data_IF_044287787656
#
_entry.id   IF_044287787656
#
_cell.length_a   1.000
_cell.length_b   1.000
_cell.length_c   1.000
_cell.angle_alpha   90.00
_cell.angle_beta   90.00
_cell.angle_gamma   90.00
#
_symmetry.space_group_name_H-M   'P 1'
#
loop_
_entity.id
_entity.type
_entity.pdbx_description
1 polymer ?
#
# COMPACT_ATOMS: atom_id res chain seq x y z
N UNK A 1 1.52 1.44 -31.95
CA UNK A 1 -0.15 1.80 -30.85
C UNK A 1 0.05 2.62 -30.32
N UNK A 2 -1.32 4.06 -30.17
CA UNK A 2 -0.93 4.80 -29.05
C UNK A 2 -1.69 3.97 -27.35
N UNK A 3 -1.08 4.44 -26.55
CA UNK A 3 -1.78 3.72 -25.46
C UNK A 3 -2.77 5.12 -24.73
N UNK A 4 -3.92 4.23 -24.47
CA UNK A 4 -4.35 5.63 -23.77
C UNK A 4 -4.24 5.91 -22.50
N UNK A 5 -4.01 7.14 -22.19
CA UNK A 5 -3.25 6.98 -20.79
C UNK A 5 -4.84 6.68 -19.57
N UNK A 6 -4.40 6.01 -19.00
CA UNK A 6 -5.42 5.48 -17.97
C UNK A 6 -5.55 6.55 -16.60
N UNK A 7 -6.91 6.40 -16.76
CA UNK A 7 -7.05 7.92 -15.64
C UNK A 7 -7.12 7.23 -14.20
N UNK A 8 -6.77 8.34 -13.36
CA UNK A 8 -5.83 8.54 -11.92
C UNK A 8 -6.61 7.53 -11.11
N UNK A 9 -7.98 8.06 -11.29
CA UNK A 9 -8.75 7.43 -10.48
C UNK A 9 -8.53 5.31 -10.37
N UNK A 10 -8.50 5.07 -11.63
CA UNK A 10 -7.90 3.78 -11.72
C UNK A 10 -6.39 3.22 -10.84
N UNK A 11 -5.71 4.42 -10.51
CA UNK A 11 -3.83 4.29 -10.22
C UNK A 11 -4.37 3.95 -8.76
N UNK A 12 -5.14 4.61 -8.13
CA UNK A 12 -5.32 4.96 -6.65
C UNK A 12 -6.37 3.92 -6.12
N UNK A 13 -5.97 3.25 -4.98
CA UNK A 13 -6.94 2.76 -4.11
C UNK A 13 -6.63 3.26 -2.46
N UNK A 14 -7.86 3.41 -1.66
CA UNK A 14 -8.23 3.60 -0.57
C UNK A 14 -8.85 2.94 0.25
N UNK A 15 -8.60 2.41 1.61
CA UNK A 15 -9.26 1.16 2.70
C UNK A 15 -9.38 1.56 3.93
N UNK A 16 -9.73 0.72 5.15
CA UNK A 16 -9.67 0.98 6.35
C UNK A 16 -8.87 -0.92 6.72
N UNK A 17 -7.97 -0.62 7.55
CA UNK A 17 -7.17 -1.69 7.95
C UNK A 17 -7.72 -1.52 9.50
N UNK A 18 -8.18 -3.22 9.78
CA UNK A 18 -8.82 -3.50 11.01
C UNK A 18 -7.94 -4.41 11.92
N UNK A 19 -7.75 -4.16 13.67
CA UNK A 19 -7.46 -4.98 14.24
C UNK A 19 -7.98 -5.17 15.39
N UNK A 20 -8.02 -6.21 16.24
CA UNK A 20 -8.12 -6.84 16.83
C UNK A 20 -7.09 -6.67 18.41
N UNK A 21 -6.08 -6.98 17.83
CA UNK A 21 -4.97 -6.64 19.04
C UNK A 21 -4.62 -5.06 19.17
N UNK A 22 -4.99 -5.12 20.40
CA UNK A 22 -4.98 -3.81 21.48
C UNK A 22 -3.76 -3.09 21.85
N UNK A 23 -2.47 -3.60 21.68
CA UNK A 23 -1.51 -3.08 21.46
C UNK A 23 -1.16 -2.60 19.86
N UNK A 24 -1.57 -3.08 18.98
CA UNK A 24 -1.68 -2.46 17.60
C UNK A 24 -2.07 -1.23 17.78
N UNK A 25 -3.87 -1.76 17.95
CA UNK A 25 -4.80 -0.55 18.05
C UNK A 25 -4.33 0.68 18.74
N UNK A 26 -3.06 1.12 19.48
CA UNK A 26 -2.47 2.00 20.31
C UNK A 26 -1.61 2.74 19.67
N UNK A 27 -1.11 1.91 18.63
CA UNK A 27 0.45 2.13 17.51
C UNK A 27 -0.13 3.49 16.77
N UNK A 28 1.12 4.26 16.63
CA UNK A 28 1.07 5.24 16.45
C UNK A 28 1.20 5.05 14.74
N UNK A 29 0.78 6.20 14.01
CA UNK A 29 0.75 6.72 12.37
C UNK A 29 1.73 5.94 11.70
N UNK A 30 3.04 6.26 12.11
CA UNK A 30 4.34 5.88 11.65
C UNK A 30 4.77 4.57 11.89
N UNK A 31 3.87 3.48 12.91
CA UNK A 31 4.32 2.04 13.74
C UNK A 31 3.31 1.31 12.13
N UNK A 32 1.78 2.08 12.11
CA UNK A 32 1.06 1.69 11.06
C UNK A 32 1.71 1.74 9.46
N UNK A 33 2.08 3.05 9.33
CA UNK A 33 2.89 2.99 8.01
C UNK A 33 4.40 2.04 7.68
N UNK A 34 5.09 1.51 8.62
CA UNK A 34 6.12 0.91 8.71
C UNK A 34 5.84 -0.80 8.55
N UNK A 35 4.33 -1.13 9.12
CA UNK A 35 3.60 -2.10 8.79
C UNK A 35 3.56 -2.23 7.11
N UNK A 36 2.26 -1.55 6.55
CA UNK A 36 2.28 -1.11 4.97
C UNK A 36 3.32 -0.77 4.03
N UNK A 37 4.43 -0.75 4.63
CA UNK A 37 5.55 -0.54 3.50
C UNK A 37 6.22 -1.92 3.98
N UNK A 38 6.38 -2.40 4.52
CA UNK A 38 6.93 -4.17 4.82
C UNK A 38 6.35 -4.98 3.84
N UNK A 39 5.08 -4.45 3.79
CA UNK A 39 3.39 -4.91 3.05
C UNK A 39 3.93 -5.05 1.44
N UNK A 40 4.00 -3.60 1.19
CA UNK A 40 4.56 -3.23 -0.14
C UNK A 40 6.14 -3.76 -0.51
N UNK A 41 7.21 -3.67 0.29
CA UNK A 41 7.95 -4.56 0.07
C UNK A 41 8.24 -5.96 -0.43
N UNK A 42 7.05 -6.76 0.69
CA UNK A 42 7.07 -8.19 0.01
C UNK A 42 6.11 -8.27 -1.60
N UNK A 43 5.13 -7.30 -2.12
CA UNK A 43 4.67 -7.44 -3.18
C UNK A 43 6.12 -6.90 -4.29
N UNK A 44 6.76 -5.95 -4.08
CA UNK A 44 7.90 -5.81 -4.43
C UNK A 44 8.72 -7.01 -4.92
N UNK A 45 9.20 -8.06 -4.32
CA UNK A 45 9.74 -8.76 -4.67
C UNK A 45 9.20 -10.15 -5.18
N UNK A 46 7.82 -9.96 -4.79
CA UNK A 46 7.07 -11.12 -5.35
C UNK A 46 6.91 -11.46 -6.86
N UNK A 47 5.96 -12.27 -7.00
CA UNK A 47 5.37 -12.62 -8.44
C UNK A 47 5.25 -11.16 -9.36
N UNK A 48 4.34 -10.16 -8.45
CA UNK A 48 3.78 -8.85 -9.25
C UNK A 48 4.96 -7.83 -9.02
N UNK A 49 5.61 -8.22 -8.96
CA UNK A 49 6.93 -6.92 -8.26
C UNK A 49 7.23 -5.85 -9.44
N UNK A 50 6.70 -6.10 -10.57
CA UNK A 50 6.84 -4.80 -11.70
C UNK A 50 5.33 -3.72 -11.95
N UNK A 51 4.32 -4.34 -11.15
CA UNK A 51 3.16 -3.60 -11.08
C UNK A 51 3.01 -2.67 -9.75
N UNK A 52 4.26 -3.43 -8.77
CA UNK A 52 4.45 -3.06 -7.52
C UNK A 52 5.50 -1.65 -7.32
N UNK A 53 6.39 -1.95 -8.41
CA UNK A 53 7.55 -1.45 -8.05
C UNK A 53 7.64 0.70 -8.15
N UNK A 54 6.41 1.28 -8.35
CA UNK A 54 6.12 2.96 -8.87
C UNK A 54 5.37 3.02 -7.61
N UNK A 55 4.63 2.05 -6.84
CA UNK A 55 3.59 2.15 -6.17
C UNK A 55 4.10 3.11 -4.74
N UNK A 56 3.41 3.58 -4.45
CA UNK A 56 3.18 4.09 -2.99
C UNK A 56 2.34 3.78 -2.30
N UNK A 57 2.54 4.08 -0.47
CA UNK A 57 1.33 3.77 0.41
C UNK A 57 1.80 4.79 1.21
N UNK A 58 0.12 5.39 2.01
CA UNK A 58 -0.05 6.27 3.09
C UNK A 58 -0.85 5.98 3.84
N UNK A 59 -0.86 6.14 5.53
CA UNK A 59 -1.10 5.78 6.35
C UNK A 59 -1.79 7.20 7.09
N UNK A 60 -3.62 8.06 6.84
CA UNK A 60 -3.82 8.84 7.21
C UNK A 60 -5.07 8.85 8.65
#
# INVERSE_FOLDING_TARGET
>A
MVAMPINSKHLSLSGTLTTTNIVMANWSRSMWQNVVDRALRLLRSGPFGSHFYTVTVTVS
#
